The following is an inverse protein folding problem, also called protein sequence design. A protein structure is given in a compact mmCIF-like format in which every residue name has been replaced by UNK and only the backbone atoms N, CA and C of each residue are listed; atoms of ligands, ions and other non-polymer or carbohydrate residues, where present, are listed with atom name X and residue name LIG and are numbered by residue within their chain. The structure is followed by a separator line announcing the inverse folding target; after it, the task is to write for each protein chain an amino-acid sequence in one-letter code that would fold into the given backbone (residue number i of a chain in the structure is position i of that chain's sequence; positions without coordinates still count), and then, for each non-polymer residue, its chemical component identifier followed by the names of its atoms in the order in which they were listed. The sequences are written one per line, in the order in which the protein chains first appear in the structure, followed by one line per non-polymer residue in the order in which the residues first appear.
data_IF_175023060613
#
_entry.id   IF_175023060613
#
_cell.length_a   1.000
_cell.length_b   1.000
_cell.length_c   1.000
_cell.angle_alpha   90.00
_cell.angle_beta   90.00
_cell.angle_gamma   90.00
#
_symmetry.space_group_name_H-M   'P 1'
#
loop_
_entity.id
_entity.type
_entity.pdbx_description
1 polymer ?
#
# COMPACT_ATOMS: atom_id res chain seq x y z
N UNK A 1 44.82 61.78 18.06
CA UNK A 1 43.41 60.81 17.59
C UNK A 1 43.57 60.16 16.33
N UNK A 2 43.40 58.76 16.54
CA UNK A 2 43.20 57.95 15.25
C UNK A 2 42.33 57.01 15.56
N UNK A 3 41.34 56.45 16.08
CA UNK A 3 40.10 55.75 16.48
C UNK A 3 40.65 54.68 15.34
N UNK A 4 41.28 53.64 14.83
CA UNK A 4 40.67 52.44 14.02
C UNK A 4 39.62 51.81 13.91
N UNK A 5 38.89 51.84 13.59
CA UNK A 5 37.46 51.78 13.25
C UNK A 5 37.59 49.48 13.20
N UNK A 6 36.94 48.88 14.20
CA UNK A 6 37.23 47.61 14.32
C UNK A 6 35.86 47.22 13.25
N UNK A 7 36.53 46.28 12.29
CA UNK A 7 36.00 45.56 11.27
C UNK A 7 34.91 44.04 11.81
N UNK A 8 33.78 44.59 11.71
CA UNK A 8 32.73 43.17 12.14
C UNK A 8 33.40 41.70 11.41
N UNK A 9 34.32 41.28 12.19
CA UNK A 9 34.43 40.21 11.77
C UNK A 9 33.78 39.25 11.79
N UNK A 10 32.65 38.67 10.71
CA UNK A 10 31.58 37.89 10.19
C UNK A 10 31.74 36.75 10.85
N UNK A 11 31.59 36.68 12.41
CA UNK A 11 31.64 35.45 12.76
C UNK A 11 30.91 33.79 11.98
N UNK A 12 32.02 33.01 11.55
CA UNK A 12 31.75 32.62 10.43
C UNK A 12 31.66 30.87 11.33
N UNK A 13 30.05 30.92 11.92
CA UNK A 13 29.96 29.53 12.75
C UNK A 13 29.82 28.37 11.75
N UNK A 14 30.94 27.96 12.35
CA UNK A 14 31.03 26.52 11.52
C UNK A 14 30.45 25.57 12.49
N UNK A 15 28.75 25.08 11.70
CA UNK A 15 27.90 24.16 12.28
C UNK A 15 28.95 22.98 12.06
N UNK A 16 29.70 22.24 13.12
CA UNK A 16 29.95 21.22 13.10
C UNK A 16 28.53 20.05 13.20
N UNK A 17 27.49 19.71 12.15
CA UNK A 17 27.14 18.42 12.18
C UNK A 17 27.69 17.15 11.86
N UNK A 18 27.71 16.51 12.95
CA UNK A 18 27.67 15.54 13.02
C UNK A 18 27.07 14.76 11.40
N UNK A 19 27.70 14.13 10.36
CA UNK A 19 26.69 13.56 9.54
C UNK A 19 25.81 12.16 10.21
N UNK A 20 26.59 11.82 11.09
CA UNK A 20 26.33 10.72 11.57
C UNK A 20 24.55 10.72 12.56
N UNK A 21 24.55 12.39 13.03
CA UNK A 21 23.50 12.40 13.69
C UNK A 21 22.33 12.64 12.75
N UNK A 22 22.56 13.74 11.56
CA UNK A 22 21.76 13.78 10.64
C UNK A 22 21.09 12.89 10.21
N UNK A 23 21.72 11.95 10.01
CA UNK A 23 21.70 10.50 9.02
C UNK A 23 20.60 9.65 10.18
N UNK A 24 20.69 9.93 11.29
CA UNK A 24 20.14 9.15 12.44
C UNK A 24 18.72 9.53 12.49
N UNK A 25 18.79 11.12 12.29
CA UNK A 25 17.30 11.56 12.45
C UNK A 25 16.47 11.30 11.33
N UNK A 26 16.95 11.72 9.97
CA UNK A 26 15.80 11.83 8.97
C UNK A 26 15.28 9.77 8.14
N UNK A 27 16.95 8.95 8.80
CA UNK A 27 16.44 7.50 8.52
C UNK A 27 14.99 6.74 8.67
N UNK A 28 14.93 7.23 9.81
CA UNK A 28 13.89 6.94 10.66
C UNK A 28 12.37 7.15 9.21
N UNK A 29 12.17 7.97 9.49
CA UNK A 29 11.04 8.62 8.70
C UNK A 29 10.74 8.10 7.43
N UNK A 30 12.40 8.42 6.50
CA UNK A 30 12.35 7.36 5.30
C UNK A 30 11.85 6.31 5.47
N UNK A 31 12.79 5.31 6.35
CA UNK A 31 12.36 3.66 6.86
C UNK A 31 10.74 3.09 7.00
N UNK A 32 10.31 4.29 7.71
CA UNK A 32 8.85 4.14 8.14
C UNK A 32 7.76 4.21 6.53
N UNK A 33 8.43 4.98 5.93
CA UNK A 33 7.95 5.57 4.64
C UNK A 33 7.47 4.25 3.53
N UNK A 34 8.98 3.49 3.43
CA UNK A 34 9.38 2.92 2.54
C UNK A 34 8.78 1.10 2.64
N UNK A 35 8.61 0.98 4.59
CA UNK A 35 8.10 -0.07 5.12
C UNK A 35 6.59 0.14 4.90
N UNK A 36 5.47 1.19 5.10
CA UNK A 36 4.18 1.35 4.55
C UNK A 36 3.98 1.46 2.99
N UNK A 37 4.59 1.76 2.18
CA UNK A 37 4.77 1.55 0.76
C UNK A 37 5.32 -0.46 0.50
N UNK A 38 5.85 -0.58 1.80
CA UNK A 38 6.04 -2.55 1.25
C UNK A 38 5.38 -3.30 1.53
N UNK A 39 4.20 -3.02 2.72
CA UNK A 39 3.13 -3.80 3.23
C UNK A 39 1.91 -3.38 2.20
N UNK A 40 1.62 -2.72 1.22
CA UNK A 40 0.59 -1.91 0.38
C UNK A 40 0.46 -3.37 -0.55
N UNK A 41 -0.65 -3.92 -1.10
CA UNK A 41 -0.85 -4.26 -2.06
C UNK A 41 -2.27 -4.15 -3.01
N UNK A 42 -1.78 -4.88 -3.92
CA UNK A 42 -3.50 -4.59 -4.50
C UNK A 42 -3.72 -5.78 -5.23
N UNK A 43 -4.90 -7.03 -4.92
CA UNK A 43 -5.11 -7.74 -5.51
C UNK A 43 -6.48 -8.05 -5.97
N UNK A 44 -5.97 -8.38 -7.68
CA UNK A 44 -6.84 -8.65 -8.69
C UNK A 44 -7.56 -9.81 -8.21
N UNK A 45 -8.84 -10.32 -9.21
CA UNK A 45 -9.52 -11.86 -9.37
C UNK A 45 -10.24 -11.59 -10.69
N UNK A 46 -9.70 -12.03 -11.64
CA UNK A 46 -9.41 -12.26 -13.36
C UNK A 46 -11.08 -13.91 -13.36
N UNK A 47 -11.85 -14.02 -13.90
CA UNK A 47 -12.67 -15.28 -13.86
C UNK A 47 -12.96 -15.12 -15.31
N UNK A 48 -12.75 -16.39 -15.80
CA UNK A 48 -12.90 -16.51 -17.45
C UNK A 48 -13.88 -17.89 -17.23
N UNK A 49 -14.98 -17.93 -17.92
CA UNK A 49 -16.42 -19.03 -18.14
C UNK A 49 -15.88 -19.23 -19.47
N UNK A 50 -15.47 -20.65 -19.46
CA UNK A 50 -15.65 -21.32 -20.94
C UNK A 50 -17.31 -21.90 -20.80
N UNK A 51 -17.64 -22.46 -20.42
CA UNK A 51 -19.29 -23.72 -20.40
C UNK A 51 -19.88 -22.97 -18.97
N UNK A 52 -20.97 -23.46 -18.69
CA UNK A 52 -21.44 -22.91 -17.57
C UNK A 52 -21.30 -23.44 -16.36
N UNK A 53 -20.66 -24.48 -16.50
CA UNK A 53 -19.96 -24.60 -14.79
C UNK A 53 -18.05 -24.93 -15.21
N UNK A 54 -17.64 -24.94 -16.34
CA UNK A 54 -16.32 -25.01 -16.26
C UNK A 54 -15.55 -23.35 -16.59
N UNK A 55 -14.69 -23.56 -16.22
CA UNK A 55 -13.31 -22.05 -16.50
C UNK A 55 -12.53 -22.01 -14.87
N UNK A 56 -11.51 -20.91 -15.13
CA UNK A 56 -10.73 -20.64 -14.07
C UNK A 56 -10.93 -19.74 -13.99
N UNK A 57 -10.60 -18.89 -12.53
CA UNK A 57 -10.36 -17.93 -12.20
C UNK A 57 -8.48 -17.82 -11.72
N UNK A 58 -7.99 -16.37 -11.95
CA UNK A 58 -6.66 -16.07 -11.23
C UNK A 58 -6.93 -14.58 -10.44
N UNK A 59 -6.47 -15.22 -9.08
CA UNK A 59 -6.37 -14.40 -7.81
C UNK A 59 -4.79 -13.66 -8.04
N UNK A 60 -4.58 -12.41 -8.48
CA UNK A 60 -2.84 -12.19 -8.72
C UNK A 60 -2.70 -11.20 -7.71
N UNK A 61 -2.01 -11.36 -6.47
CA UNK A 61 -1.77 -10.23 -5.21
C UNK A 61 -0.14 -9.48 -6.01
N UNK A 62 -0.70 -8.38 -6.45
CA UNK A 62 1.01 -7.35 -6.54
C UNK A 62 1.28 -6.71 -5.22
N UNK A 63 2.36 -6.85 -5.09
CA UNK A 63 2.91 -5.59 -4.03
C UNK A 63 4.00 -5.47 -4.75
N UNK A 64 4.93 -4.18 -4.08
CA UNK A 64 5.77 -3.45 -4.56
C UNK A 64 7.03 -4.02 -5.34
N UNK A 65 7.75 -5.48 -4.50
CA UNK A 65 8.61 -6.33 -4.79
C UNK A 65 8.30 -7.04 -5.72
N UNK A 66 7.00 -8.11 -5.10
CA UNK A 66 6.73 -9.72 -5.34
C UNK A 66 4.70 -9.10 -6.07
N UNK A 67 4.72 -10.38 -7.15
CA UNK A 67 3.66 -10.57 -7.45
C UNK A 67 3.39 -11.83 -7.01
N UNK A 68 2.37 -12.91 -6.33
CA UNK A 68 2.00 -13.66 -6.27
C UNK A 68 0.72 -14.08 -6.99
N UNK A 69 0.48 -15.14 -8.04
CA UNK A 69 -0.99 -15.55 -8.43
C UNK A 69 -1.15 -17.16 -8.12
N UNK A 70 -2.21 -17.10 -7.81
CA UNK A 70 -2.86 -18.61 -7.65
C UNK A 70 -3.97 -18.76 -8.81
N UNK A 71 -4.45 -19.92 -9.33
CA UNK A 71 -5.63 -20.25 -9.58
C UNK A 71 -6.43 -21.47 -8.93
N UNK A 72 -7.97 -20.64 -9.65
CA UNK A 72 -9.07 -21.50 -8.64
C UNK A 72 -10.05 -21.73 -10.09
N UNK A 73 -10.38 -22.67 -9.66
CA UNK A 73 -11.26 -23.57 -10.80
C UNK A 73 -12.79 -22.42 -10.40
N UNK A 74 -13.57 -22.49 -11.61
CA UNK A 74 -14.74 -22.30 -11.53
C UNK A 74 -15.59 -22.88 -10.47
N UNK A 75 -15.77 -24.34 -10.83
CA UNK A 75 -16.52 -24.74 -9.97
C UNK A 75 -16.28 -25.14 -8.47
N UNK A 76 -14.85 -24.46 -7.91
CA UNK A 76 -14.59 -24.59 -6.83
C UNK A 76 -14.39 -23.06 -6.08
N UNK A 77 -15.11 -22.10 -7.28
CA UNK A 77 -15.70 -20.90 -6.39
C UNK A 77 -17.35 -20.70 -6.18
N UNK A 78 -17.27 -20.35 -4.55
CA UNK A 78 -18.84 -20.12 -4.18
C UNK A 78 -19.53 -18.80 -3.97
N UNK A 79 -18.47 -17.72 -4.21
CA UNK A 79 -18.96 -16.31 -4.24
C UNK A 79 -17.69 -15.35 -3.25
N UNK A 80 -17.97 -14.31 -2.48
CA UNK A 80 -17.51 -13.57 -2.05
C UNK A 80 -18.17 -12.97 -1.03
N UNK A 81 -17.60 -12.52 0.15
CA UNK A 81 -18.09 -12.47 1.33
C UNK A 81 -17.39 -11.05 2.08
N UNK A 82 -18.05 -10.29 3.47
CA UNK A 82 -16.87 -9.69 4.12
C UNK A 82 -17.23 -9.92 5.25
N UNK A 83 -15.95 -10.04 5.94
CA UNK A 83 -15.66 -10.32 7.79
C UNK A 83 -15.18 -9.43 8.18
N UNK A 84 -14.90 -9.79 9.04
CA UNK A 84 -14.07 -8.68 10.84
C UNK A 84 -13.14 -9.85 10.59
N UNK A 85 -11.63 -9.47 10.15
CA UNK A 85 -10.66 -10.10 10.80
C UNK A 85 -10.48 -10.23 12.50
N UNK A 86 -9.83 -10.93 12.80
CA UNK A 86 -9.41 -10.83 14.64
C UNK A 86 -8.81 -9.63 15.41
N UNK A 87 -8.49 -8.41 14.59
CA UNK A 87 -7.96 -7.10 15.11
C UNK A 87 -9.00 -6.58 14.67
N UNK A 88 -10.37 -6.73 13.98
CA UNK A 88 -11.74 -5.89 13.87
C UNK A 88 -11.79 -4.86 12.66
N UNK A 89 -10.62 -5.09 11.96
CA UNK A 89 -10.33 -4.79 10.38
C UNK A 89 -11.03 -5.48 9.52
N UNK A 90 -11.98 -5.04 8.53
CA UNK A 90 -12.90 -5.39 7.73
C UNK A 90 -12.23 -5.85 6.08
N UNK A 91 -12.48 -7.47 6.19
CA UNK A 91 -11.83 -7.90 4.42
C UNK A 91 -12.91 -8.61 3.63
N UNK A 92 -12.35 -8.45 3.00
CA UNK A 92 -13.34 -8.91 1.45
C UNK A 92 -12.34 -10.25 1.37
N UNK A 93 -13.56 -11.51 1.03
CA UNK A 93 -12.74 -12.31 1.58
C UNK A 93 -13.52 -13.64 0.25
N UNK A 94 -13.14 -13.88 -1.13
CA UNK A 94 -13.67 -15.22 -2.13
C UNK A 94 -13.92 -16.18 -1.39
N UNK A 95 -14.89 -17.01 -1.29
CA UNK A 95 -15.21 -18.02 -0.81
C UNK A 95 -15.15 -19.55 -1.92
N UNK A 96 -14.21 -20.69 -1.60
CA UNK A 96 -14.26 -21.55 -2.17
C UNK A 96 -14.31 -23.27 -1.81
N UNK A 97 -14.59 -24.05 -2.55
CA UNK A 97 -15.01 -25.12 -1.49
C UNK A 97 -14.46 -25.43 -0.59
N UNK A 98 -12.56 -25.10 -0.50
CA UNK A 98 -11.67 -25.82 0.13
C UNK A 98 -11.32 -24.43 0.82
N UNK A 99 -11.96 -23.21 1.05
CA UNK A 99 -12.08 -22.63 2.49
C UNK A 99 -12.24 -21.04 1.31
N UNK A 100 -11.28 -19.81 2.67
CA UNK A 100 -11.96 -18.94 2.37
C UNK A 100 -10.23 -17.71 1.88
N UNK A 101 -10.56 -17.12 1.20
CA UNK A 101 -9.04 -16.67 0.37
C UNK A 101 -9.00 -14.89 0.72
N UNK A 102 -8.44 -14.25 1.44
CA UNK A 102 -8.76 -12.92 1.80
C UNK A 102 -7.92 -12.23 0.50
N UNK A 103 -8.87 -11.24 -0.23
CA UNK A 103 -8.62 -10.34 -1.23
C UNK A 103 -7.88 -8.82 -0.88
N UNK A 104 -8.33 -8.61 0.72
CA UNK A 104 -7.54 -7.07 0.81
C UNK A 104 -8.66 -6.78 2.23
N UNK A 105 -8.73 -5.18 2.73
CA UNK A 105 -9.07 -4.76 3.76
C UNK A 105 -10.22 -4.24 2.54
N UNK A 106 -11.18 -4.09 3.42
CA UNK A 106 -12.60 -3.31 2.76
C UNK A 106 -13.05 -2.35 3.23
N UNK A 107 -12.96 -0.85 2.99
CA UNK A 107 -13.18 0.15 3.41
C UNK A 107 -14.86 0.29 4.22
N UNK A 108 -15.76 -0.34 3.14
CA UNK A 108 -16.91 -0.46 4.06
C UNK A 108 -17.30 -1.16 4.79
N UNK A 109 -17.84 -0.59 6.19
CA UNK A 109 -18.72 -2.13 7.16
C UNK A 109 -20.17 -2.07 6.86
N UNK A 110 -20.05 -3.49 7.04
CA UNK A 110 -21.48 -4.14 6.77
C UNK A 110 -21.22 -5.51 5.93
N UNK A 111 -23.02 -5.90 5.50
CA UNK A 111 -23.05 -7.08 4.38
C UNK A 111 -23.19 -6.63 3.22
N UNK A 112 -22.93 -5.48 2.91
CA UNK A 112 -23.45 -4.56 1.10
C UNK A 112 -21.98 -4.24 1.14
N UNK A 113 -21.18 -4.95 0.44
CA UNK A 113 -20.15 -4.86 -0.65
C UNK A 113 -20.30 -4.84 -2.09
N UNK A 114 -20.03 -4.30 -2.81
CA UNK A 114 -20.19 -4.29 -4.79
C UNK A 114 -19.63 -5.12 -4.70
N UNK A 115 -18.33 -5.39 -4.26
CA UNK A 115 -16.97 -6.55 -4.94
C UNK A 115 -17.51 -7.78 -4.64
N UNK A 116 -17.77 -7.97 -3.18
CA UNK A 116 -18.67 -9.51 -3.10
C UNK A 116 -19.91 -9.67 -4.25
N UNK A 117 -21.33 -8.40 -4.22
CA UNK A 117 -22.30 -8.99 -4.99
C UNK A 117 -21.44 -9.06 -6.29
N UNK A 118 -20.78 -8.83 -7.13
CA UNK A 118 -19.90 -8.60 -8.52
C UNK A 118 -19.74 -10.24 -8.25
N UNK A 119 -19.13 -11.07 -7.24
CA UNK A 119 -18.84 -11.88 -7.34
C UNK A 119 -19.72 -13.03 -7.31
N UNK A 120 -20.40 -12.67 -5.92
CA UNK A 120 -21.78 -13.61 -6.34
C UNK A 120 -22.78 -13.46 -7.15
N UNK A 121 -23.13 -12.33 -8.32
CA UNK A 121 -23.63 -12.62 -9.28
C UNK A 121 -23.16 -13.32 -10.54
N UNK A 122 -21.74 -13.04 -10.32
CA UNK A 122 -20.58 -14.03 -11.14
C UNK A 122 -20.92 -15.19 -11.24
N UNK A 123 -21.41 -15.75 -10.02
CA UNK A 123 -21.39 -17.71 -10.05
C UNK A 123 -22.82 -17.65 -9.65
N UNK A 124 -23.60 -16.90 -9.68
CA UNK A 124 -24.68 -17.35 -10.39
C UNK A 124 -25.62 -16.96 -11.39
N UNK A 125 -25.13 -16.31 -12.13
CA UNK A 125 -25.75 -16.37 -13.44
C UNK A 125 -24.59 -16.82 -14.53
N UNK A 126 -24.89 -17.69 -14.95
CA UNK A 126 -24.07 -18.65 -15.93
C UNK A 126 -23.55 -17.34 -17.37
N UNK A 127 -24.52 -16.42 -17.81
CA UNK A 127 -24.68 -15.75 -18.71
C UNK A 127 -23.38 -15.16 -18.62
N UNK A 128 -23.03 -14.31 -17.60
CA UNK A 128 -21.52 -14.09 -17.52
C UNK A 128 -20.45 -14.62 -17.85
N UNK A 129 -19.73 -14.16 -18.88
CA UNK A 129 -18.58 -14.93 -19.39
C UNK A 129 -17.49 -14.75 -18.53
N UNK A 130 -17.45 -13.46 -17.94
CA UNK A 130 -16.09 -12.88 -17.70
C UNK A 130 -16.14 -11.84 -16.20
N UNK A 131 -15.28 -12.22 -15.11
CA UNK A 131 -15.30 -11.12 -13.60
C UNK A 131 -14.16 -10.79 -13.89
N UNK A 132 -14.04 -9.05 -14.01
CA UNK A 132 -12.95 -8.81 -13.20
C UNK A 132 -13.27 -7.76 -11.71
N UNK A 133 -12.63 -7.83 -10.21
CA UNK A 133 -12.91 -7.76 -9.36
C UNK A 133 -10.94 -7.05 -9.11
N UNK A 134 -11.00 -5.67 -8.80
CA UNK A 134 -9.73 -5.58 -8.39
C UNK A 134 -9.88 -4.48 -7.19
N UNK A 135 -9.20 -4.88 -6.03
CA UNK A 135 -8.89 -4.46 -4.78
C UNK A 135 -7.78 -3.73 -4.49
N UNK A 136 -7.68 -2.40 -4.47
CA UNK A 136 -6.71 -1.73 -4.31
C UNK A 136 -6.41 -1.38 -3.09
N UNK A 137 -5.75 -2.15 -2.04
CA UNK A 137 -5.27 -1.36 -0.78
C UNK A 137 -4.07 -0.45 -0.23
N UNK A 138 -3.72 0.33 -1.84
CA UNK A 138 -2.46 0.70 -1.56
C UNK A 138 -2.57 2.39 -1.41
N UNK A 139 -3.45 2.61 -1.82
CA UNK A 139 -4.01 4.31 -1.10
C UNK A 139 -3.07 4.60 0.24
N UNK A 140 -3.57 3.52 1.07
CA UNK A 140 -3.09 4.24 2.34
C UNK A 140 -1.60 4.29 2.52
N UNK A 141 -0.58 3.67 1.97
CA UNK A 141 0.34 3.24 1.71
C UNK A 141 0.91 4.39 1.03
N UNK A 142 0.71 4.71 -0.29
CA UNK A 142 0.97 5.99 -1.05
C UNK A 142 1.22 7.12 -0.19
N UNK A 143 -0.49 7.98 0.22
CA UNK A 143 -0.55 8.96 1.36
C UNK A 143 0.44 8.79 2.52
N UNK A 144 0.06 8.29 2.87
CA UNK A 144 1.33 8.54 4.27
C UNK A 144 2.96 7.96 3.99
N UNK A 145 2.69 7.08 3.58
CA UNK A 145 4.37 6.61 3.30
C UNK A 145 5.06 7.63 2.19
N UNK A 146 4.45 8.40 1.48
CA UNK A 146 5.12 9.33 0.57
C UNK A 146 4.96 10.18 1.58
N UNK A 147 4.25 10.99 2.49
CA UNK A 147 4.75 11.93 3.14
C UNK A 147 5.69 11.63 4.21
N UNK A 148 5.58 10.76 4.74
CA UNK A 148 6.61 9.76 5.68
C UNK A 148 8.98 10.03 4.69
N UNK A 149 8.20 9.90 3.76
CA UNK A 149 9.44 10.19 2.69
C UNK A 149 9.58 11.46 2.43
N UNK A 150 8.76 12.11 1.58
CA UNK A 150 9.09 13.42 1.41
C UNK A 150 9.74 14.57 2.37
N UNK A 151 8.93 14.43 4.05
CA UNK A 151 9.21 14.76 5.02
C UNK A 151 11.09 14.57 5.26
N UNK A 152 11.24 13.23 5.73
CA UNK A 152 12.18 13.01 6.11
C UNK A 152 13.36 13.31 4.98
N UNK A 153 13.44 13.75 3.46
CA UNK A 153 14.12 14.18 2.69
C UNK A 153 14.87 15.59 2.61
N UNK A 154 13.39 16.02 2.80
CA UNK A 154 13.33 17.41 2.87
C UNK A 154 13.94 17.60 4.14
N UNK A 155 13.75 17.01 5.38
CA UNK A 155 14.33 17.40 6.51
C UNK A 155 15.87 17.36 6.63
N UNK A 156 16.08 16.13 5.52
CA UNK A 156 17.43 15.94 5.26
C UNK A 156 18.31 17.02 4.39
N UNK A 157 17.75 17.10 3.52
CA UNK A 157 18.00 18.45 2.73
C UNK A 157 18.34 19.88 3.68
N UNK A 158 17.38 20.38 3.96
CA UNK A 158 17.71 21.28 4.55
C UNK A 158 19.20 21.41 5.89
N UNK A 159 18.66 20.59 6.46
CA UNK A 159 19.96 20.33 7.29
C UNK A 159 21.54 20.59 6.67
N UNK A 160 21.68 19.83 5.66
CA UNK A 160 22.42 20.28 4.39
C UNK A 160 23.07 21.63 4.13
N UNK A 161 21.78 21.76 3.54
CA UNK A 161 21.83 23.55 2.89
C UNK A 161 22.89 24.51 4.28
N UNK A 162 21.98 24.37 5.85
CA UNK A 162 22.44 24.83 6.74
C UNK A 162 24.17 24.45 6.94
N UNK A 163 24.52 23.76 6.64
CA UNK A 163 26.28 23.62 6.84
C UNK A 163 27.08 24.07 5.37
N UNK A 164 26.32 24.56 4.21
CA UNK A 164 27.40 25.13 3.42
C UNK A 164 26.85 26.90 3.43
N UNK A 165 26.47 27.46 4.07
CA UNK A 165 25.96 28.62 4.54
C UNK A 165 26.60 28.94 5.93
#
# INVERSE_FOLDING_TARGET
MKKLEGTPYAELKIHTSNIWVDLLSSLPMIAVGLFLFSISSNTTLICQRLEPKQGNCKLTESKLWVSSSQEISLDNLQGGTVAQDRKGSTQLLVLTKTGSIPMGNSTRWGDKNPKADRINSFVKDTNIKSLNVNQDDRWFGWTVGGICVIGGVSQYIEKRKNLYL
#
